data_IF_201530179982
#
_entry.id   IF_201530179982
#
_cell.length_a   1.000
_cell.length_b   1.000
_cell.length_c   1.000
_cell.angle_alpha   90.00
_cell.angle_beta   90.00
_cell.angle_gamma   90.00
#
_symmetry.space_group_name_H-M   'P 1'
#
loop_
_entity.id
_entity.type
_entity.pdbx_description
1 polymer ?
#
# COMPACT_ATOMS: atom_id res chain seq x y z
N UNK A 1 2.98 -29.08 8.51
CA UNK A 1 2.58 -27.36 8.15
C UNK A 1 1.34 -26.53 9.22
N UNK A 2 1.68 -26.35 10.50
CA UNK A 2 0.81 -25.47 11.14
C UNK A 2 0.55 -24.67 10.90
N UNK A 3 -1.10 -24.95 10.92
CA UNK A 3 -2.23 -24.68 10.57
C UNK A 3 -2.16 -23.40 11.65
N UNK A 4 -2.15 -22.31 11.41
CA UNK A 4 -2.14 -21.01 12.11
C UNK A 4 -3.59 -21.08 12.74
N UNK A 5 -3.78 -20.87 13.86
CA UNK A 5 -5.50 -20.87 14.81
C UNK A 5 -5.78 -19.30 14.16
N UNK A 6 -7.54 -19.53 13.77
CA UNK A 6 -8.00 -18.16 13.94
C UNK A 6 -8.20 -16.67 14.51
N UNK A 7 -7.15 -17.35 15.87
CA UNK A 7 -6.89 -15.63 16.51
C UNK A 7 -6.08 -15.26 16.16
N UNK A 8 -4.87 -15.75 15.14
CA UNK A 8 -3.40 -15.06 14.52
C UNK A 8 -4.02 -14.49 13.59
N UNK A 9 -2.97 -13.09 13.73
CA UNK A 9 -2.83 -11.78 12.63
C UNK A 9 -2.05 -12.72 11.50
N UNK A 10 -1.11 -13.66 11.33
CA UNK A 10 -1.15 -13.74 10.14
C UNK A 10 -1.63 -15.09 9.20
N UNK A 11 -2.88 -15.47 9.90
CA UNK A 11 -4.56 -16.36 9.42
C UNK A 11 -5.15 -15.21 8.48
N UNK A 12 -5.49 -13.67 8.63
CA UNK A 12 -5.64 -12.94 8.54
C UNK A 12 -5.02 -12.50 6.96
N UNK A 13 -3.71 -12.66 6.83
CA UNK A 13 -2.63 -11.96 5.74
C UNK A 13 -2.95 -13.07 4.63
N UNK A 14 -3.00 -14.76 5.49
CA UNK A 14 -2.28 -15.63 4.34
C UNK A 14 -3.95 -15.71 4.11
N UNK A 15 -5.35 -15.57 4.73
CA UNK A 15 -6.22 -15.26 3.90
C UNK A 15 -6.93 -14.40 3.11
N UNK A 16 -6.12 -13.43 2.84
CA UNK A 16 -6.32 -12.12 1.92
C UNK A 16 -5.05 -12.09 1.14
N UNK A 17 -4.07 -13.11 0.46
CA UNK A 17 -3.36 -13.23 -0.33
C UNK A 17 -3.07 -12.65 -1.83
N UNK A 18 -4.66 -12.69 -2.23
CA UNK A 18 -4.44 -12.16 -3.49
C UNK A 18 -4.75 -10.79 -3.34
N UNK A 19 -5.35 -10.20 -2.66
CA UNK A 19 -5.56 -8.53 -2.21
C UNK A 19 -4.02 -8.17 -1.82
N UNK A 20 -3.38 -8.73 -0.90
CA UNK A 20 -2.06 -8.18 -0.93
C UNK A 20 -0.75 -8.34 -1.72
N UNK A 21 -1.01 -9.54 -3.00
CA UNK A 21 -0.45 -9.77 -4.33
C UNK A 21 -0.32 -8.49 -4.76
N UNK A 22 -2.32 -8.22 -5.11
CA UNK A 22 -2.73 -6.82 -6.08
C UNK A 22 -1.79 -5.35 -5.17
N UNK A 23 -1.21 -5.37 -3.69
CA UNK A 23 -1.24 -4.49 -3.26
C UNK A 23 0.50 -4.20 -3.40
N UNK A 24 0.64 -5.10 -3.42
CA UNK A 24 2.74 -5.59 -3.64
C UNK A 24 2.87 -4.70 -4.31
N UNK A 25 2.31 -5.33 -5.85
CA UNK A 25 2.78 -5.27 -7.40
C UNK A 25 2.40 -3.80 -7.88
N UNK A 26 1.04 -2.96 -7.54
CA UNK A 26 0.66 -1.84 -7.44
C UNK A 26 1.55 -0.78 -6.56
N UNK A 27 2.05 -1.18 -5.55
CA UNK A 27 3.01 -0.19 -4.70
C UNK A 27 4.27 -0.37 -5.59
N UNK A 28 5.12 -1.53 -6.01
CA UNK A 28 6.23 -1.63 -6.55
C UNK A 28 5.99 -0.62 -8.10
N UNK A 29 4.92 -0.51 -8.78
CA UNK A 29 5.00 -0.01 -9.63
C UNK A 29 4.90 1.29 -9.72
N UNK A 30 4.27 1.66 -8.15
CA UNK A 30 4.07 3.18 -8.34
C UNK A 30 5.73 3.76 -7.77
N UNK A 31 6.31 2.85 -6.22
CA UNK A 31 7.45 3.35 -6.53
C UNK A 31 8.61 3.54 -7.79
N UNK A 32 8.44 2.90 -8.31
CA UNK A 32 9.41 2.66 -9.34
C UNK A 32 9.28 4.08 -10.54
N UNK A 33 7.52 3.69 -10.82
CA UNK A 33 7.28 5.01 -11.07
C UNK A 33 7.44 6.27 -10.81
N UNK A 34 7.42 6.60 -9.84
CA UNK A 34 8.48 8.10 -8.75
C UNK A 34 9.83 8.12 -9.58
N UNK A 35 10.54 7.33 -9.59
CA UNK A 35 12.03 7.74 -10.28
C UNK A 35 11.92 8.11 -11.35
N UNK A 36 10.67 7.93 -12.43
CA UNK A 36 10.75 8.39 -13.74
C UNK A 36 10.56 9.92 -13.99
N UNK A 37 9.95 10.17 -12.60
CA UNK A 37 10.09 12.24 -12.72
C UNK A 37 11.04 12.72 -12.76
N UNK A 38 12.29 12.32 -12.12
CA UNK A 38 13.40 13.49 -12.07
C UNK A 38 14.69 12.86 -13.25
N UNK A 39 14.40 11.55 -14.05
CA UNK A 39 14.41 11.34 -15.14
C UNK A 39 14.18 12.45 -16.21
N UNK A 40 12.71 12.61 -16.64
CA UNK A 40 12.38 12.99 -17.34
C UNK A 40 12.52 14.78 -16.87
N UNK A 41 12.85 15.14 -15.56
CA UNK A 41 12.67 16.69 -15.55
C UNK A 41 14.70 17.04 -15.88
N UNK A 42 15.12 15.94 -15.88
CA UNK A 42 16.77 16.24 -16.58
C UNK A 42 16.36 15.80 -18.01
N UNK A 43 15.93 15.27 -18.27
CA UNK A 43 15.62 14.67 -20.05
C UNK A 43 14.98 16.37 -20.72
N UNK A 44 14.23 17.27 -19.81
CA UNK A 44 13.32 18.13 -20.18
C UNK A 44 14.54 19.30 -20.35
N UNK A 45 15.03 19.23 -19.38
CA UNK A 45 15.95 20.34 -19.17
C UNK A 45 17.30 20.03 -20.37
N UNK A 46 17.46 19.29 -20.73
CA UNK A 46 18.37 18.80 -21.85
C UNK A 46 18.00 18.98 -23.18
N UNK A 47 16.69 18.97 -23.35
CA UNK A 47 16.19 19.11 -24.66
C UNK A 47 15.71 20.95 -24.91
N UNK A 48 15.65 21.34 -23.73
CA UNK A 48 15.66 22.50 -23.51
C UNK A 48 16.84 23.32 -24.12
N UNK A 49 18.08 22.89 -23.39
CA UNK A 49 19.52 23.44 -23.90
C UNK A 49 19.83 22.80 -25.62
N UNK A 50 19.28 21.96 -26.01
CA UNK A 50 19.59 21.23 -27.10
C UNK A 50 18.74 21.98 -28.43
N UNK A 51 17.64 23.05 -28.01
CA UNK A 51 16.79 23.44 -28.26
C UNK A 51 17.15 24.96 -29.08
N UNK A 52 18.02 25.87 -27.58
CA UNK A 52 18.73 26.65 -28.11
C UNK A 52 19.68 26.80 -28.68
N UNK A 53 20.70 25.43 -28.62
CA UNK A 53 22.13 25.21 -29.67
C UNK A 53 21.59 25.01 -30.97
N UNK A 54 20.50 25.16 -31.52
CA UNK A 54 19.66 25.10 -32.44
C UNK A 54 19.80 23.55 -32.86
N UNK A 55 20.23 22.54 -32.38
CA UNK A 55 19.92 21.15 -32.82
C UNK A 55 18.62 19.94 -32.50
N UNK A 56 17.90 20.75 -31.85
CA UNK A 56 16.70 20.10 -31.70
C UNK A 56 15.32 20.84 -32.03
N UNK A 57 14.26 20.16 -32.46
CA UNK A 57 12.72 20.89 -32.77
C UNK A 57 12.12 20.90 -31.44
N UNK A 58 11.07 22.13 -31.28
CA UNK A 58 10.07 22.25 -30.44
C UNK A 58 9.34 21.01 -30.41
N UNK A 59 9.30 20.68 -31.48
CA UNK A 59 7.81 19.30 -31.63
C UNK A 59 8.96 18.23 -30.85
N UNK A 60 9.78 17.87 -31.06
CA UNK A 60 10.70 16.77 -30.07
C UNK A 60 10.54 16.98 -28.53
N UNK A 61 9.80 18.16 -28.32
CA UNK A 61 10.14 19.10 -26.33
C UNK A 61 8.18 18.38 -26.23
N UNK A 62 7.67 18.48 -26.66
CA UNK A 62 6.22 18.41 -26.95
C UNK A 62 5.92 17.03 -27.05
N UNK A 63 6.39 16.09 -27.75
CA UNK A 63 6.40 14.73 -27.52
C UNK A 63 6.85 14.38 -25.99
N UNK A 64 8.09 14.49 -25.64
CA UNK A 64 8.57 14.44 -24.39
C UNK A 64 7.68 14.30 -23.06
N UNK A 65 6.85 16.33 -23.35
CA UNK A 65 6.25 16.62 -22.68
C UNK A 65 4.78 15.91 -22.48
N UNK A 66 4.42 15.17 -23.65
CA UNK A 66 3.16 14.04 -23.64
C UNK A 66 3.34 13.29 -23.12
N UNK A 67 5.20 12.75 -23.48
CA UNK A 67 5.01 11.13 -22.74
C UNK A 67 5.75 10.94 -21.24
N UNK A 68 5.26 12.20 -20.86
CA UNK A 68 5.97 12.52 -19.42
C UNK A 68 4.44 12.68 -18.95
N UNK A 69 3.84 12.99 -19.48
CA UNK A 69 2.08 13.23 -18.65
C UNK A 69 1.53 12.20 -19.01
N UNK A 70 1.83 10.92 -20.01
CA UNK A 70 1.28 9.77 -20.04
C UNK A 70 1.82 8.66 -18.80
N UNK A 71 3.06 8.92 -18.80
CA UNK A 71 3.82 8.57 -17.33
C UNK A 71 2.97 8.64 -16.16
N UNK A 72 3.15 9.65 -15.67
CA UNK A 72 3.00 10.17 -14.77
C UNK A 72 0.97 9.83 -14.17
N UNK A 73 0.47 9.82 -15.38
CA UNK A 73 -1.10 9.18 -14.96
C UNK A 73 -1.24 7.47 -15.13
N UNK A 74 -0.12 7.09 -15.44
CA UNK A 74 0.00 5.81 -15.37
C UNK A 74 0.22 4.93 -13.93
N UNK A 75 1.55 6.41 -13.70
CA UNK A 75 1.81 6.13 -11.72
C UNK A 75 0.67 6.39 -10.65
N UNK A 76 -0.25 7.46 -10.92
CA UNK A 76 -1.20 8.16 -10.09
C UNK A 76 -2.12 6.58 -10.30
N UNK A 77 -2.49 6.09 -11.37
CA UNK A 77 -3.17 5.27 -11.86
C UNK A 77 -3.14 4.04 -10.84
N UNK A 78 -1.74 3.45 -10.82
CA UNK A 78 -1.04 2.64 -9.98
C UNK A 78 -0.92 2.92 -8.19
N UNK A 79 -1.36 4.25 -8.31
CA UNK A 79 -1.39 4.57 -7.04
C UNK A 79 -3.23 4.33 -6.27
N UNK A 80 -3.51 4.98 -7.38
CA UNK A 80 -5.49 4.45 -6.72
C UNK A 80 -5.39 3.66 -6.77
N UNK A 81 -5.54 2.51 -7.49
CA UNK A 81 -5.52 1.05 -7.12
C UNK A 81 -4.76 0.30 -6.17
N UNK A 82 -3.66 0.81 -5.73
CA UNK A 82 -2.74 0.77 -4.31
C UNK A 82 -3.61 1.19 -3.13
N UNK A 83 -4.57 2.06 -3.27
CA UNK A 83 -4.88 2.70 -1.91
C UNK A 83 -6.48 1.93 -1.84
N UNK A 84 -7.35 1.56 -3.51
CA UNK A 84 -8.65 0.84 -3.22
C UNK A 84 -7.99 -0.42 -2.42
N UNK A 85 -6.97 -1.29 -2.59
CA UNK A 85 -6.80 -2.48 -2.65
C UNK A 85 -6.84 -2.43 -1.02
N UNK A 86 -5.94 -1.93 -0.62
CA UNK A 86 -5.40 -1.54 0.76
C UNK A 86 -6.24 -1.47 1.77
N UNK A 87 -7.56 -0.45 1.26
CA UNK A 87 -8.68 -0.33 2.08
C UNK A 87 -9.94 -1.32 2.13
N UNK A 88 -9.99 -2.15 0.70
CA UNK A 88 -10.41 -3.14 0.91
C UNK A 88 -9.86 -4.45 1.98
N UNK A 89 -8.40 -4.48 1.55
CA UNK A 89 -7.89 -5.23 2.70
C UNK A 89 -8.30 -5.44 4.47
N UNK A 90 -8.60 -3.76 4.67
CA UNK A 90 -8.54 -3.02 5.75
C UNK A 90 -9.83 -3.46 6.80
N UNK A 91 -10.57 -3.31 5.30
CA UNK A 91 -12.29 -3.94 5.99
C UNK A 91 -12.55 -4.92 5.78
N UNK A 92 -12.01 -6.06 4.63
CA UNK A 92 -12.14 -7.34 4.89
C UNK A 92 -11.48 -8.24 6.36
N UNK A 93 -10.52 -7.80 6.88
CA UNK A 93 -10.62 -8.21 8.19
C UNK A 93 -11.24 -7.46 9.18
N UNK A 94 -11.57 -6.38 9.18
CA UNK A 94 -12.41 -5.64 9.91
C UNK A 94 -13.71 -5.99 10.48
N UNK A 95 -14.47 -6.63 8.42
CA UNK A 95 -15.69 -7.85 9.26
C UNK A 95 -15.61 -8.88 9.63
N UNK A 96 -14.27 -9.59 9.04
CA UNK A 96 -13.97 -10.87 9.68
C UNK A 96 -13.71 -11.05 11.07
N UNK A 97 -12.83 -9.93 11.76
CA UNK A 97 -13.00 -9.87 12.88
C UNK A 97 -14.17 -9.46 13.99
N UNK A 98 -14.89 -8.73 13.28
CA UNK A 98 -16.25 -8.27 14.44
C UNK A 98 -17.20 -9.31 13.78
N UNK A 99 -16.99 -10.27 12.85
CA UNK A 99 -18.37 -11.37 12.18
C UNK A 99 -17.93 -12.90 13.65
N UNK A 100 -16.60 -12.62 13.93
CA UNK A 100 -15.79 -14.12 14.96
C UNK A 100 -16.33 -13.15 16.61
N UNK A 101 -16.21 -12.07 16.61
CA UNK A 101 -16.50 -11.45 17.77
C UNK A 101 -18.05 -11.84 17.94
N UNK A 102 -19.04 -11.26 17.14
CA UNK A 102 -20.40 -11.52 17.10
C UNK A 102 -20.33 -13.01 17.33
N UNK A 103 -20.23 -13.75 16.29
CA UNK A 103 -20.50 -15.65 17.06
C UNK A 103 -19.99 -15.86 18.22
N UNK A 104 -19.04 -15.15 18.77
CA UNK A 104 -18.42 -15.70 20.00
C UNK A 104 -19.56 -15.42 21.23
N UNK A 105 -20.17 -14.14 21.22
CA UNK A 105 -20.63 -13.44 22.02
C UNK A 105 -21.87 -14.07 22.07
N UNK A 106 -22.50 -14.47 20.49
CA UNK A 106 -24.02 -15.01 20.53
C UNK A 106 -23.83 -16.79 21.09
N UNK A 107 -22.41 -17.13 21.48
CA UNK A 107 -22.10 -18.73 22.03
C UNK A 107 -22.24 -18.10 23.86
N UNK A 108 -21.89 -16.99 24.65
CA UNK A 108 -21.55 -16.66 25.52
C UNK A 108 -23.05 -16.91 26.38
N UNK A 109 -22.58 -17.70 27.85
CA UNK A 109 -24.02 -17.57 28.68
C UNK A 109 -24.27 -16.06 28.88
N UNK A 110 -25.61 -16.12 29.30
CA UNK A 110 -26.18 -15.17 29.88
C UNK A 110 -25.32 -14.32 31.21
N UNK A 111 -25.74 -15.33 32.07
CA UNK A 111 -24.96 -15.29 33.09
C UNK A 111 -23.88 -14.81 33.57
N UNK A 112 -22.78 -14.58 32.31
CA UNK A 112 -21.16 -14.56 32.05
C UNK A 112 -21.29 -12.65 31.33
N UNK A 113 -22.53 -12.58 30.67
CA UNK A 113 -22.69 -10.74 29.73
C UNK A 113 -23.32 -9.96 31.11
N UNK A 114 -24.26 -10.66 32.19
CA UNK A 114 -25.39 -9.80 32.73
C UNK A 114 -24.00 -9.77 33.96
N UNK A 115 -22.88 -9.87 34.25
CA UNK A 115 -21.79 -9.55 35.14
C UNK A 115 -20.96 -8.52 34.75
N UNK A 116 -21.08 -8.51 33.42
CA UNK A 116 -20.29 -7.37 32.88
C UNK A 116 -20.88 -6.01 32.21
N UNK A 117 -20.44 -5.28 32.51
CA UNK A 117 -21.22 -4.33 31.36
C UNK A 117 -21.03 -4.32 29.82
N UNK A 118 -22.13 -4.94 29.40
CA UNK A 118 -22.12 -5.77 28.07
C UNK A 118 -22.11 -4.35 27.21
N UNK A 119 -22.26 -3.21 27.68
CA UNK A 119 -22.29 -1.71 26.35
C UNK A 119 -21.04 -1.69 26.27
N UNK A 120 -20.39 -1.20 27.65
CA UNK A 120 -19.38 -0.10 27.75
C UNK A 120 -18.03 -2.04 26.83
N UNK A 121 -18.06 -3.36 27.81
CA UNK A 121 -17.43 -4.25 26.95
C UNK A 121 -17.25 -4.31 25.36
N UNK A 122 -18.67 -4.18 25.03
CA UNK A 122 -19.06 -4.14 22.76
C UNK A 122 -17.77 -2.90 22.88
N UNK A 123 -18.27 -1.89 23.31
CA UNK A 123 -17.23 -0.38 22.90
C UNK A 123 -15.84 -0.36 22.91
N UNK A 124 -15.70 -0.73 24.02
CA UNK A 124 -13.96 -1.58 24.07
C UNK A 124 -13.19 -2.17 23.18
N UNK A 125 -14.08 -3.47 23.01
CA UNK A 125 -13.68 -4.71 21.68
C UNK A 125 -14.01 -4.14 20.42
N UNK A 126 -14.85 -3.27 20.26
CA UNK A 126 -14.80 -3.12 18.79
C UNK A 126 -13.62 -1.59 18.31
N UNK A 127 -13.48 -0.99 19.83
CA UNK A 127 -12.73 -0.22 19.17
C UNK A 127 -10.86 -0.40 19.31
N UNK A 128 -11.06 -1.51 19.87
CA UNK A 128 -9.69 -2.81 19.77
C UNK A 128 -9.62 -2.93 18.20
N UNK A 129 -10.29 -3.92 18.02
CA UNK A 129 -10.51 -3.84 16.27
C UNK A 129 -10.17 -3.39 15.23
N UNK A 130 -10.59 -1.93 15.30
CA UNK A 130 -10.35 -1.08 14.64
C UNK A 130 -9.41 -0.79 14.43
N UNK A 131 -8.59 -0.59 15.75
CA UNK A 131 -7.13 -0.50 16.18
C UNK A 131 -6.29 -1.19 15.59
N UNK A 132 -6.63 -2.54 15.79
CA UNK A 132 -6.23 -3.47 15.29
C UNK A 132 -5.66 -3.85 13.62
N UNK A 133 -6.95 -3.28 13.08
CA UNK A 133 -6.88 -3.20 11.80
C UNK A 133 -6.23 -1.79 11.28
N UNK A 134 -6.50 -0.94 12.12
CA UNK A 134 -5.57 0.45 11.27
C UNK A 134 -4.07 -0.18 11.34
N UNK A 135 -3.34 -1.05 12.64
CA UNK A 135 -2.12 -1.14 12.82
C UNK A 135 -1.52 -2.55 11.52
N UNK A 136 -2.67 -3.35 11.29
CA UNK A 136 -2.52 -3.98 9.85
C UNK A 136 -2.15 -3.15 8.69
N UNK A 137 -3.23 -2.52 8.65
CA UNK A 137 -3.24 -1.49 7.16
C UNK A 137 -1.51 -0.97 7.34
N UNK A 138 -1.55 0.14 8.23
CA UNK A 138 0.00 0.69 8.67
C UNK A 138 0.90 0.01 8.19
N UNK A 139 1.15 -0.99 8.92
CA UNK A 139 1.89 -1.54 8.40
C UNK A 139 2.21 -2.79 6.73
N UNK A 140 0.91 -2.91 6.48
CA UNK A 140 1.64 -3.54 5.13
C UNK A 140 1.44 -2.09 4.17
N UNK A 141 0.91 -0.95 4.04
CA UNK A 141 1.23 0.39 3.49
C UNK A 141 2.87 0.58 3.66
N UNK A 142 3.02 0.38 4.93
CA UNK A 142 5.17 1.44 5.06
C UNK A 142 5.43 0.30 5.03
N UNK A 143 5.38 -1.25 4.82
CA UNK A 143 6.41 -2.05 4.38
C UNK A 143 6.95 -1.62 2.62
N UNK A 144 5.64 -1.55 1.94
CA UNK A 144 5.62 -1.34 0.46
C UNK A 144 6.38 0.20 0.14
N UNK A 145 5.87 1.23 0.99
CA UNK A 145 6.07 2.39 0.24
C UNK A 145 7.93 2.64 1.03
N UNK A 146 8.27 2.71 2.63
CA UNK A 146 9.44 3.25 3.02
C UNK A 146 10.06 1.91 3.34
N UNK A 147 9.86 0.49 2.95
CA UNK A 147 11.04 -0.79 3.16
C UNK A 147 11.02 -1.10 1.44
N UNK A 148 10.43 -1.12 0.57
CA UNK A 148 10.65 -1.15 -1.31
C UNK A 148 11.68 -0.19 -1.43
N UNK A 149 11.42 1.45 -0.90
CA UNK A 149 11.92 2.57 -1.90
C UNK A 149 13.24 2.34 -0.71
N UNK A 150 13.41 2.02 0.18
CA UNK A 150 14.96 2.49 0.88
C UNK A 150 15.91 1.06 0.88
N UNK A 151 15.08 0.14 0.18
CA UNK A 151 16.13 -0.91 -0.18
C UNK A 151 16.49 -1.02 -1.57
N UNK A 152 15.70 -0.10 -2.48
CA UNK A 152 15.83 0.39 -3.61
C UNK A 152 17.05 1.49 -3.66
N UNK A 153 16.78 2.37 -2.46
CA UNK A 153 18.28 3.15 -2.92
C UNK A 153 19.60 2.36 -1.94
N UNK A 154 19.04 1.69 -1.30
CA UNK A 154 20.59 0.92 -0.92
C UNK A 154 21.11 0.16 -1.99
N UNK A 155 20.71 -0.91 -2.67
CA UNK A 155 21.02 -1.02 -4.05
C UNK A 155 21.58 -0.26 -4.84
N UNK A 156 20.86 0.51 -5.24
CA UNK A 156 21.26 2.16 -6.06
C UNK A 156 22.64 2.44 -5.14
N UNK A 157 22.75 2.89 -4.06
CA UNK A 157 24.39 3.25 -3.60
C UNK A 157 25.27 2.08 -3.80
N UNK A 158 25.38 0.94 -3.68
CA UNK A 158 26.05 -0.19 -3.55
C UNK A 158 26.75 -0.35 -4.75
N UNK A 159 25.90 -0.16 -5.79
CA UNK A 159 25.79 -0.40 -7.55
C UNK A 159 26.83 0.65 -8.09
N UNK A 160 25.95 2.35 -7.93
CA UNK A 160 26.89 3.49 -7.63
C UNK A 160 28.72 3.12 -7.06
N UNK A 161 28.58 3.14 -5.70
CA UNK A 161 30.17 2.56 -5.14
C UNK A 161 31.13 1.91 -5.62
N UNK A 162 30.22 0.59 -6.00
CA UNK A 162 31.45 -0.59 -6.44
C UNK A 162 32.24 -0.16 -7.71
N UNK A 163 31.89 1.13 -8.64
CA UNK A 163 32.97 1.30 -10.01
C UNK A 163 33.39 2.77 -9.60
#
# INVERSE_FOLDING_TARGET
MKRFGPGSVRYYFYHEKKLLLIVTLSGILYNVGMIAGPWFDGQLAQYLYDIFGGTRTAADMYALCLCYALVILGVQGARYVKRLYVRKFANNISLSMKDRLYQHLVQTPKRDMEQADTGALMTKVISDIDTCVEGMRKFTTEIFDTGVVMAAYVVMLVWYDWR
#
